data_IF_039619287352
#
_entry.id   IF_039619287352
#
_cell.length_a   1.000
_cell.length_b   1.000
_cell.length_c   1.000
_cell.angle_alpha   90.00
_cell.angle_beta   90.00
_cell.angle_gamma   90.00
#
_symmetry.space_group_name_H-M   'P 1'
#
loop_
_entity.id
_entity.type
_entity.pdbx_description
1 polymer ?
#
# COMPACT_ATOMS: atom_id res chain seq x y z
N UNK A 1 60.13 -36.62 40.88
CA UNK A 1 60.13 -35.61 39.31
C UNK A 1 59.42 -34.92 38.99
N UNK A 2 60.07 -33.77 39.17
CA UNK A 2 59.61 -32.21 39.18
C UNK A 2 58.17 -31.56 40.33
N UNK A 3 58.68 -30.89 41.06
CA UNK A 3 59.61 -29.78 41.16
C UNK A 3 58.81 -28.13 40.05
N UNK A 4 58.55 -27.55 41.15
CA UNK A 4 57.77 -25.95 40.77
C UNK A 4 58.18 -25.46 39.75
N UNK A 5 57.46 -24.47 38.99
CA UNK A 5 57.78 -23.49 39.04
C UNK A 5 56.73 -22.52 38.62
N UNK A 6 56.16 -21.35 39.72
CA UNK A 6 55.62 -20.13 38.85
C UNK A 6 55.76 -19.71 37.87
N UNK A 7 54.52 -19.23 37.05
CA UNK A 7 54.88 -17.56 36.48
C UNK A 7 53.52 -16.79 35.72
N UNK A 8 53.59 -16.20 36.50
CA UNK A 8 52.12 -14.95 36.00
C UNK A 8 52.90 -14.31 34.96
N UNK A 9 51.61 -13.58 34.03
CA UNK A 9 51.37 -12.67 33.31
C UNK A 9 52.31 -12.97 31.45
N UNK A 10 51.06 -12.84 30.65
CA UNK A 10 51.08 -12.00 29.69
C UNK A 10 49.99 -11.57 29.16
N UNK A 11 49.80 -10.57 27.99
CA UNK A 11 47.96 -9.74 27.98
C UNK A 11 47.57 -10.76 26.72
N UNK A 12 46.18 -10.80 26.69
CA UNK A 12 45.37 -9.70 25.89
C UNK A 12 43.80 -9.28 26.20
N UNK A 13 43.78 -8.70 26.34
CA UNK A 13 42.83 -6.92 26.20
C UNK A 13 42.13 -7.19 25.01
N UNK A 14 40.88 -8.06 24.87
CA UNK A 14 40.09 -7.82 23.51
C UNK A 14 39.50 -6.62 23.54
N UNK A 15 39.69 -5.48 23.20
CA UNK A 15 38.73 -3.98 23.06
C UNK A 15 37.70 -4.43 22.19
N UNK A 16 36.64 -4.55 22.61
CA UNK A 16 35.35 -4.12 22.60
C UNK A 16 34.89 -2.53 22.30
N UNK A 17 35.82 -2.10 21.73
CA UNK A 17 35.98 -0.75 20.95
C UNK A 17 34.88 -0.45 20.69
N UNK A 18 33.32 -0.90 20.73
CA UNK A 18 32.50 -0.28 20.11
C UNK A 18 32.45 1.17 19.90
N UNK A 19 32.54 1.40 18.59
CA UNK A 19 32.75 2.92 18.11
C UNK A 19 31.57 3.79 18.62
N UNK A 20 31.57 4.96 19.52
CA UNK A 20 30.75 5.77 19.65
C UNK A 20 29.84 5.74 18.38
N UNK A 21 30.36 5.94 17.60
CA UNK A 21 29.99 6.38 15.99
C UNK A 21 28.93 5.33 15.53
N UNK A 22 29.23 4.17 15.66
CA UNK A 22 28.40 2.97 15.60
C UNK A 22 27.31 2.75 16.00
N UNK A 23 27.07 3.26 17.72
CA UNK A 23 26.13 3.23 17.99
C UNK A 23 24.93 4.32 18.06
N UNK A 24 25.40 5.47 17.35
CA UNK A 24 24.92 6.66 17.54
C UNK A 24 24.34 6.06 16.10
N UNK A 25 24.90 6.23 15.09
CA UNK A 25 23.90 5.41 13.73
C UNK A 25 23.16 4.35 13.72
N UNK A 26 23.45 3.63 15.28
CA UNK A 26 22.25 2.59 15.03
C UNK A 26 21.24 3.07 15.77
N UNK A 27 21.35 4.17 16.97
CA UNK A 27 20.15 4.65 17.37
C UNK A 27 19.54 5.32 16.49
N UNK A 28 20.51 6.29 15.62
CA UNK A 28 19.82 6.70 14.42
C UNK A 28 18.56 6.43 13.47
N UNK A 29 19.37 5.28 13.29
CA UNK A 29 18.71 4.23 12.30
C UNK A 29 17.10 3.46 13.04
N UNK A 30 17.50 3.35 14.86
CA UNK A 30 16.15 2.87 14.94
C UNK A 30 15.45 3.97 15.38
N UNK A 31 15.73 5.10 15.43
CA UNK A 31 15.06 6.82 15.34
C UNK A 31 14.36 6.83 14.38
N UNK A 32 14.76 6.83 13.10
CA UNK A 32 14.31 7.03 12.05
C UNK A 32 13.43 5.94 11.61
N UNK A 33 13.07 4.52 11.71
CA UNK A 33 12.51 3.32 11.80
C UNK A 33 10.99 3.80 12.85
N UNK A 34 11.13 4.53 13.73
CA UNK A 34 10.04 4.82 14.59
C UNK A 34 9.21 6.12 14.27
N UNK A 35 9.80 6.26 13.26
CA UNK A 35 8.69 7.77 12.37
C UNK A 35 8.03 7.23 11.47
N UNK A 36 7.23 6.16 11.40
CA UNK A 36 6.13 6.02 10.59
C UNK A 36 4.63 5.66 11.77
N UNK A 37 3.78 6.32 11.17
CA UNK A 37 1.91 6.08 11.71
C UNK A 37 1.52 5.46 10.77
N UNK A 38 0.36 4.71 11.11
CA UNK A 38 -1.24 4.31 10.60
C UNK A 38 -1.72 5.51 10.65
N UNK A 39 -2.32 5.37 9.24
CA UNK A 39 -3.77 7.07 9.82
C UNK A 39 -4.55 6.32 8.43
N UNK A 40 -6.02 6.43 8.86
CA UNK A 40 -7.23 6.16 8.10
C UNK A 40 -7.17 6.78 6.57
N UNK A 41 -7.80 6.64 5.79
CA UNK A 41 -7.72 7.11 4.44
C UNK A 41 -9.35 8.16 4.37
N UNK A 42 -8.87 9.48 4.72
CA UNK A 42 -10.04 9.97 4.66
C UNK A 42 -11.16 10.44 3.69
N UNK A 43 -10.28 10.52 2.19
CA UNK A 43 -11.23 10.51 1.31
C UNK A 43 -11.20 9.38 0.33
N UNK A 44 -11.40 8.02 0.60
CA UNK A 44 -12.30 6.96 0.60
C UNK A 44 -12.61 6.90 -1.18
N UNK A 45 -12.98 8.55 -1.64
CA UNK A 45 -13.87 8.16 -2.70
C UNK A 45 -12.72 9.04 -4.06
N UNK A 46 -11.43 9.39 -3.62
CA UNK A 46 -11.07 10.14 -4.50
C UNK A 46 -9.84 9.29 -5.14
N UNK A 47 -10.17 9.46 -6.31
CA UNK A 47 -9.10 8.56 -7.30
C UNK A 47 -7.64 9.58 -8.04
N UNK A 48 -6.81 9.19 -8.00
CA UNK A 48 -5.58 9.80 -8.75
C UNK A 48 -5.79 9.31 -10.18
N UNK A 49 -4.90 9.78 -11.36
CA UNK A 49 -5.33 9.56 -12.91
C UNK A 49 -5.70 8.27 -13.51
N UNK A 50 -4.91 6.93 -12.43
CA UNK A 50 -5.67 5.72 -12.56
C UNK A 50 -6.93 5.31 -12.19
N UNK A 51 -7.20 6.13 -11.37
CA UNK A 51 -8.71 4.97 -10.27
C UNK A 51 -7.89 4.26 -9.84
N UNK A 52 -9.24 3.85 -9.12
CA UNK A 52 -9.02 2.40 -8.05
C UNK A 52 -10.10 1.50 -8.73
N UNK A 53 -9.22 0.47 -7.59
CA UNK A 53 -10.29 -1.32 -7.50
C UNK A 53 -10.85 -1.21 -6.00
N UNK A 54 -11.59 -1.21 -5.62
CA UNK A 54 -12.11 -1.82 -4.40
C UNK A 54 -12.97 -3.08 -4.20
N UNK A 55 -11.93 -3.79 -3.15
CA UNK A 55 -12.80 -5.51 -3.15
C UNK A 55 -13.65 -5.88 -2.09
N UNK A 56 -14.94 -6.63 -1.80
CA UNK A 56 -15.15 -7.09 -0.72
C UNK A 56 -14.36 -8.24 -0.05
N UNK A 57 -14.79 -9.50 0.91
CA UNK A 57 -14.31 -10.58 1.41
C UNK A 57 -14.19 -11.52 0.13
N UNK A 58 -13.55 -12.92 0.65
CA UNK A 58 -13.78 -14.12 -0.31
C UNK A 58 -13.77 -14.08 -1.44
N UNK A 59 -13.29 -13.07 -2.49
CA UNK A 59 -12.79 -12.83 -3.70
C UNK A 59 -11.38 -12.85 -3.94
N UNK A 60 -10.95 -13.20 -5.30
CA UNK A 60 -9.78 -12.81 -5.90
C UNK A 60 -9.89 -12.39 -7.12
N UNK A 61 -9.06 -11.57 -7.92
CA UNK A 61 -8.95 -11.26 -9.22
C UNK A 61 -7.38 -10.99 -9.46
N UNK A 62 -6.92 -10.72 -10.99
CA UNK A 62 -5.81 -10.54 -11.26
C UNK A 62 -5.63 -9.49 -12.40
N UNK A 63 -4.47 -8.26 -11.87
CA UNK A 63 -4.42 -7.59 -12.42
C UNK A 63 -3.17 -7.45 -13.35
N UNK A 64 -3.62 -6.31 -14.66
CA UNK A 64 -2.79 -6.22 -16.00
C UNK A 64 -2.76 -4.67 -15.80
N UNK A 65 -1.72 -4.24 -16.76
CA UNK A 65 -1.30 -3.04 -17.30
C UNK A 65 -0.86 -3.37 -19.19
N UNK A 66 -1.50 -3.09 -20.41
CA UNK A 66 -1.23 -3.64 -21.34
C UNK A 66 0.03 -3.03 -21.80
N UNK A 67 0.62 -1.73 -21.28
CA UNK A 67 1.55 -1.12 -21.93
C UNK A 67 2.83 -1.41 -21.12
N UNK A 68 3.09 -1.85 -19.95
CA UNK A 68 4.05 -1.99 -18.78
C UNK A 68 5.01 -3.30 -19.26
N UNK A 69 6.12 -3.38 -18.37
CA UNK A 69 6.94 -4.29 -18.43
C UNK A 69 6.85 -5.53 -17.55
N UNK A 70 6.77 -6.53 -17.60
CA UNK A 70 6.34 -7.65 -16.00
C UNK A 70 6.74 -7.53 -14.60
N UNK A 71 6.56 -7.13 -14.28
CA UNK A 71 7.10 -6.42 -12.80
C UNK A 71 7.45 -5.06 -13.21
N UNK A 72 7.08 -3.86 -13.32
CA UNK A 72 7.09 -2.41 -13.12
C UNK A 72 5.27 -2.47 -11.98
N UNK A 73 5.51 -1.44 -11.39
CA UNK A 73 4.83 -1.14 -9.95
C UNK A 73 3.39 -0.28 -10.74
N UNK A 74 2.47 -1.00 -10.53
CA UNK A 74 1.24 -0.44 -11.97
C UNK A 74 0.25 0.27 -10.08
N UNK A 75 0.95 0.05 -9.11
CA UNK A 75 -0.48 0.63 -7.92
C UNK A 75 0.45 0.14 -6.68
N UNK A 76 -0.65 1.07 -5.78
CA UNK A 76 -0.59 0.24 -4.07
C UNK A 76 -1.85 -0.30 -3.78
N UNK A 77 -1.98 -1.33 -3.02
CA UNK A 77 -2.87 -2.20 -2.51
C UNK A 77 -3.25 -1.51 -0.96
N UNK A 78 -4.14 -1.37 -0.50
CA UNK A 78 -4.25 -0.96 1.04
C UNK A 78 -5.13 -2.19 1.15
N UNK A 79 -4.32 -3.20 2.52
CA UNK A 79 -5.26 -4.14 2.96
C UNK A 79 -6.42 -3.52 4.13
N UNK A 80 -7.62 -4.03 4.42
CA UNK A 80 -8.33 -4.41 5.67
C UNK A 80 -8.69 -5.32 6.12
N UNK A 81 -8.64 -5.90 7.42
CA UNK A 81 -8.54 -7.05 7.91
C UNK A 81 -7.01 -7.52 7.86
N UNK A 82 -7.34 -8.99 7.98
CA UNK A 82 -5.85 -10.22 8.31
C UNK A 82 -5.55 -11.14 6.98
N UNK A 83 -6.82 -11.42 5.69
CA UNK A 83 -6.94 -12.34 4.94
C UNK A 83 -6.59 -11.87 4.14
N UNK A 84 -6.08 -10.92 3.62
CA UNK A 84 -5.43 -10.04 2.43
C UNK A 84 -4.12 -10.17 1.89
N UNK A 85 -4.37 -11.25 0.51
CA UNK A 85 -2.78 -11.95 -0.16
C UNK A 85 -2.91 -10.97 -1.40
N UNK A 86 -1.17 -10.68 -1.89
CA UNK A 86 -0.85 -10.06 -2.69
C UNK A 86 -0.24 -11.45 -3.57
N UNK A 87 -0.47 -12.18 -4.55
CA UNK A 87 1.02 -13.31 -5.06
C UNK A 87 0.72 -14.27 -3.54
N UNK A 88 -0.32 -14.58 -3.10
CA UNK A 88 -0.25 -15.79 -1.85
C UNK A 88 0.53 -14.46 -0.50
N UNK A 89 1.21 -14.00 -0.87
CA UNK A 89 1.93 -13.47 0.92
C UNK A 89 0.79 -11.89 1.21
N UNK A 90 0.73 -12.47 2.82
CA UNK A 90 0.04 -11.67 3.86
C UNK A 90 0.10 -10.03 3.58
N UNK A 91 -0.70 -9.29 3.08
CA UNK A 91 -0.70 -7.61 3.37
C UNK A 91 -0.94 -7.13 4.73
N UNK A 92 -0.16 -6.94 5.23
CA UNK A 92 -0.93 -6.08 6.58
C UNK A 92 -1.68 -4.96 7.37
N UNK A 93 -0.90 -3.86 6.02
CA UNK A 93 -1.35 -2.64 5.77
C UNK A 93 -1.62 -1.99 4.67
N UNK A 94 -0.50 -2.09 3.84
CA UNK A 94 0.01 -1.90 2.07
C UNK A 94 0.64 -2.57 1.53
N UNK A 95 0.69 -2.54 0.31
CA UNK A 95 2.29 -3.03 -0.32
C UNK A 95 1.93 -2.37 -1.76
N UNK A 96 3.29 -2.60 -2.49
CA UNK A 96 3.01 -2.02 -3.82
C UNK A 96 2.31 -3.52 -4.93
N UNK A 97 1.92 -2.95 -5.76
CA UNK A 97 0.83 -4.14 -6.75
C UNK A 97 1.97 -4.07 -8.06
N UNK A 98 2.40 -5.12 -8.37
CA UNK A 98 2.84 -5.41 -9.71
C UNK A 98 2.00 -5.35 -11.14
N UNK A 99 2.62 -5.62 -11.93
CA UNK A 99 2.32 -5.88 -13.06
C UNK A 99 1.84 -7.26 -13.57
N UNK A 100 0.65 -7.59 -13.59
CA UNK A 100 0.22 -9.26 -13.00
C UNK A 100 0.34 -9.77 -12.08
N UNK A 101 -0.06 -9.36 -10.95
CA UNK A 101 -0.14 -9.61 -9.68
C UNK A 101 -1.81 -10.15 -9.40
N UNK A 102 -1.69 -10.95 -8.53
CA UNK A 102 -3.21 -11.57 -8.32
C UNK A 102 -3.26 -11.24 -6.31
N UNK A 103 -4.37 -10.49 -6.73
CA UNK A 103 -5.21 -10.11 -5.20
C UNK A 103 -6.18 -10.69 -4.61
N UNK A 104 -6.25 -11.31 -3.77
CA UNK A 104 -7.22 -12.14 -2.87
C UNK A 104 -7.79 -11.53 -1.78
N UNK A 105 -8.90 -11.83 -0.94
CA UNK A 105 -9.29 -11.51 0.11
C UNK A 105 -9.85 -12.82 1.03
N UNK A 106 -9.66 -13.02 1.89
CA UNK A 106 -10.98 -14.03 2.84
C UNK A 106 -11.81 -13.42 3.79
N UNK A 107 -12.37 -14.30 4.10
CA UNK A 107 -13.28 -13.86 5.46
C UNK A 107 -12.84 -12.55 6.42
N UNK A 108 -14.20 -11.53 6.41
CA UNK A 108 -13.67 -10.39 7.62
C UNK A 108 -12.92 -9.64 6.91
N UNK A 109 -12.23 -9.84 5.57
CA UNK A 109 -11.16 -8.54 4.76
C UNK A 109 -11.51 -8.44 3.65
N UNK A 110 -11.12 -6.97 3.09
CA UNK A 110 -11.30 -6.47 1.88
C UNK A 110 -9.89 -5.76 1.32
N UNK A 111 -10.13 -5.20 0.28
CA UNK A 111 -8.88 -4.55 -0.12
C UNK A 111 -8.98 -3.44 -1.40
N UNK A 112 -8.30 -2.60 -0.89
CA UNK A 112 -8.63 -1.20 -2.46
C UNK A 112 -6.60 -1.17 -3.14
N UNK A 113 -6.98 -0.96 -4.39
CA UNK A 113 -5.67 -0.96 -5.30
C UNK A 113 -5.98 0.40 -5.54
N UNK A 114 -5.00 1.14 -5.26
CA UNK A 114 -5.23 2.32 -6.17
C UNK A 114 -3.67 2.48 -7.39
N UNK A 115 -4.19 3.09 -8.35
CA UNK A 115 -3.80 2.80 -9.87
C UNK A 115 -2.69 4.01 -9.89
N UNK A 116 -1.67 3.78 -10.02
CA UNK A 116 -0.40 4.53 -10.96
C UNK A 116 -0.96 4.67 -12.23
N UNK A 117 -1.22 5.92 -12.62
CA UNK A 117 -1.34 6.57 -14.49
C UNK A 117 -0.36 7.77 -14.34
N UNK A 118 0.42 7.68 -15.57
CA UNK A 118 1.40 8.50 -15.85
C UNK A 118 0.84 9.07 -17.11
N UNK A 119 0.12 8.64 -17.72
CA UNK A 119 -0.23 9.11 -19.21
C UNK A 119 -1.96 8.93 -19.10
N UNK A 120 -2.22 9.45 -20.49
CA UNK A 120 -3.81 9.32 -20.85
C UNK A 120 -4.05 8.22 -21.53
N UNK A 121 -2.92 7.31 -22.01
CA UNK A 121 -3.06 5.68 -22.74
C UNK A 121 -2.66 4.59 -21.65
N UNK A 122 -2.85 5.59 -19.95
CA UNK A 122 -3.35 3.76 -18.87
C UNK A 122 -4.42 3.02 -19.46
N UNK A 123 -4.44 1.67 -19.52
CA UNK A 123 -4.97 0.93 -19.61
C UNK A 123 -4.67 -0.38 -18.14
N UNK A 124 -6.10 -1.02 -17.40
CA UNK A 124 -5.65 -1.60 -16.76
C UNK A 124 -6.86 -2.86 -16.95
N UNK A 125 -6.09 -4.10 -17.12
CA UNK A 125 -7.19 -5.14 -17.37
C UNK A 125 -7.75 -6.24 -15.68
N UNK A 126 -8.58 -6.33 -15.77
CA UNK A 126 -8.90 -6.52 -14.76
C UNK A 126 -9.57 -8.22 -15.20
N UNK A 127 -8.75 -9.17 -14.41
CA UNK A 127 -9.69 -10.63 -14.71
C UNK A 127 -9.46 -12.00 -13.67
N UNK A 128 -9.65 -12.73 -14.23
CA UNK A 128 -10.26 -14.02 -12.90
C UNK A 128 -10.89 -13.62 -11.49
N UNK A 129 -12.13 -12.62 -11.93
CA UNK A 129 -12.81 -12.02 -11.00
C UNK A 129 -14.53 -12.84 -11.34
N UNK A 130 -14.04 -14.04 -10.42
CA UNK A 130 -15.13 -14.64 -10.88
C UNK A 130 -16.30 -14.62 -8.98
N UNK A 131 -16.10 -14.02 -8.46
CA UNK A 131 -17.17 -14.08 -7.38
C UNK A 131 -16.89 -12.64 -6.49
N UNK A 132 -17.91 -12.46 -5.87
CA UNK A 132 -17.66 -11.40 -5.20
C UNK A 132 -18.02 -9.75 -5.80
N UNK A 133 -18.01 -8.73 -4.56
CA UNK A 133 -18.01 -7.14 -5.33
C UNK A 133 -16.95 -6.38 -5.58
N UNK A 134 -17.02 -5.97 -6.02
CA UNK A 134 -16.01 -4.71 -6.53
C UNK A 134 -16.71 -3.33 -6.37
N UNK A 135 -16.03 -2.50 -6.68
CA UNK A 135 -16.36 -1.22 -6.81
C UNK A 135 -15.16 -0.79 -7.13
N UNK A 136 -14.99 0.38 -8.30
CA UNK A 136 -14.19 0.95 -9.19
C UNK A 136 -14.38 2.19 -9.35
N UNK A 137 -13.60 3.21 -9.49
CA UNK A 137 -13.28 4.20 -9.95
C UNK A 137 -12.59 4.32 -11.02
N UNK A 138 -12.53 4.30 -12.52
CA UNK A 138 -11.88 4.24 -13.52
C UNK A 138 -11.01 5.87 -13.62
N UNK A 139 -11.71 6.87 -13.58
CA UNK A 139 -10.78 8.40 -13.53
C UNK A 139 -10.66 8.23 -14.93
N UNK A 140 -9.32 8.87 -15.68
CA UNK A 140 -8.71 8.88 -16.83
C UNK A 140 -8.29 7.92 -17.24
N UNK A 141 -8.44 6.43 -16.76
CA UNK A 141 -7.28 5.53 -17.28
C UNK A 141 -8.72 4.54 -17.89
N UNK A 142 -8.72 3.45 -19.16
CA UNK A 142 -9.57 2.61 -19.28
C UNK A 142 -9.18 1.51 -18.37
N UNK A 143 -10.35 0.86 -17.98
CA UNK A 143 -10.23 -0.33 -16.85
C UNK A 143 -11.32 -1.49 -18.09
N UNK A 144 -10.78 -2.22 -18.15
CA UNK A 144 -11.26 -3.41 -19.10
C UNK A 144 -11.56 -4.98 -17.98
N UNK A 145 -12.64 -5.00 -17.96
CA UNK A 145 -12.98 -6.22 -16.54
C UNK A 145 -13.19 -7.12 -17.41
N UNK A 146 -12.79 -8.34 -17.17
CA UNK A 146 -13.59 -9.26 -17.21
C UNK A 146 -14.17 -10.14 -16.18
N UNK A 147 -15.09 -10.84 -16.34
CA UNK A 147 -15.78 -11.66 -14.61
C UNK A 147 -16.20 -12.54 -15.52
N UNK A 148 -17.09 -13.60 -14.96
CA UNK A 148 -17.52 -14.47 -15.22
C UNK A 148 -18.06 -14.82 -16.29
N UNK A 149 -19.11 -13.61 -16.50
CA UNK A 149 -19.93 -13.96 -17.24
C UNK A 149 -19.93 -11.98 -18.37
N UNK A 150 -18.85 -11.47 -17.98
CA UNK A 150 -19.30 -10.09 -18.70
C UNK A 150 -17.69 -9.94 -19.07
N UNK A 151 -17.45 -8.99 -20.17
CA UNK A 151 -16.52 -8.17 -20.09
C UNK A 151 -17.16 -6.68 -20.03
N UNK A 152 -15.88 -5.73 -19.15
CA UNK A 152 -16.85 -4.09 -19.27
C UNK A 152 -15.57 -3.46 -19.51
N UNK A 153 -15.81 -2.49 -20.37
CA UNK A 153 -15.24 -1.06 -20.93
C UNK A 153 -15.98 0.04 -20.36
N UNK A 154 -14.83 0.42 -19.24
CA UNK A 154 -14.92 1.61 -18.52
C UNK A 154 -13.86 2.64 -18.56
N UNK A 155 -14.26 4.13 -19.01
CA UNK A 155 -13.12 5.03 -18.31
C UNK A 155 -14.15 6.48 -18.16
N UNK A 156 -13.48 7.28 -17.36
CA UNK A 156 -14.35 8.05 -16.90
C UNK A 156 -15.35 8.12 -15.99
N UNK A 157 -16.09 6.58 -15.60
CA UNK A 157 -16.74 6.14 -15.24
C UNK A 157 -16.77 5.25 -13.56
N UNK A 158 -17.77 5.35 -12.57
CA UNK A 158 -17.65 4.78 -11.18
C UNK A 158 -18.44 3.75 -11.29
N UNK A 159 -18.29 2.46 -11.21
CA UNK A 159 -18.80 1.55 -10.81
C UNK A 159 -18.67 0.50 -10.11
N UNK A 160 -20.15 -0.53 -9.73
CA UNK A 160 -20.03 -1.43 -8.52
C UNK A 160 -20.35 -2.54 -9.31
N UNK A 161 -20.02 -4.02 -9.47
CA UNK A 161 -19.86 -5.39 -9.65
C UNK A 161 -20.12 -6.09 -8.76
N UNK A 162 -21.30 -6.61 -9.16
CA UNK A 162 -21.47 -8.02 -8.46
C UNK A 162 -21.49 -9.64 -8.86
N UNK A 163 -20.72 -10.61 -8.77
CA UNK A 163 -20.03 -11.48 -9.46
C UNK A 163 -20.58 -12.61 -8.73
N UNK A 164 -21.89 -13.36 -9.05
CA UNK A 164 -22.49 -14.65 -8.66
C UNK A 164 -22.00 -15.97 -9.17
N UNK A 165 -22.02 -17.14 -9.32
CA UNK A 165 -22.19 -18.32 -9.91
C UNK A 165 -23.27 -18.42 -11.21
N UNK A 166 -24.31 -17.60 -11.30
CA UNK A 166 -25.49 -17.32 -11.93
C UNK A 166 -25.68 -16.29 -12.51
N UNK A 167 -25.17 -15.04 -12.31
CA UNK A 167 -25.06 -13.50 -13.36
C UNK A 167 -24.09 -12.67 -12.46
N UNK A 168 -23.48 -11.77 -13.86
CA UNK A 168 -22.56 -10.77 -13.19
C UNK A 168 -24.04 -9.54 -13.47
N UNK A 169 -24.03 -8.31 -12.17
CA UNK A 169 -24.58 -7.64 -11.82
C UNK A 169 -23.79 -6.28 -11.90
N UNK A 170 -24.13 -5.17 -12.75
CA UNK A 170 -23.33 -4.29 -12.91
C UNK A 170 -24.22 -2.84 -12.79
N UNK A 171 -23.59 -2.30 -12.09
CA UNK A 171 -24.39 -1.35 -11.76
C UNK A 171 -23.52 0.77 -11.24
N UNK A 172 -23.70 1.19 -12.34
CA UNK A 172 -22.74 2.93 -12.64
C UNK A 172 -23.27 3.84 -11.75
N UNK A 173 -22.76 4.48 -11.54
CA UNK A 173 -22.65 5.37 -10.34
C UNK A 173 -22.53 6.74 -10.93
N UNK A 174 -21.57 6.81 -11.75
CA UNK A 174 -20.74 7.97 -12.80
C UNK A 174 -20.82 7.88 -13.54
N UNK A 175 -20.32 8.14 -15.40
CA UNK A 175 -20.26 8.20 -16.11
C UNK A 175 -21.32 7.01 -17.21
N UNK A 176 -20.36 5.94 -18.17
CA UNK A 176 -20.82 5.40 -18.89
C UNK A 176 -20.29 4.48 -19.19
N UNK A 177 -20.25 3.25 -19.13
CA UNK A 177 -19.67 1.91 -19.52
C UNK A 177 -20.40 1.35 -21.05
N UNK A 178 -19.60 0.56 -21.29
CA UNK A 178 -19.92 -0.72 -22.66
C UNK A 178 -19.77 -2.07 -21.65
N UNK A 179 -20.94 -2.73 -22.06
CA UNK A 179 -21.06 -4.11 -21.22
C UNK A 179 -21.12 -5.18 -22.44
N UNK A 180 -20.05 -6.01 -22.45
CA UNK A 180 -20.94 -6.68 -23.33
C UNK A 180 -20.82 -8.74 -22.60
N UNK A 181 -21.36 -9.54 -23.49
CA UNK A 181 -21.34 -11.12 -22.66
C UNK A 181 -19.79 -11.30 -22.88
N UNK A 182 -19.42 -12.25 -21.94
CA UNK A 182 -17.82 -12.85 -22.41
C UNK A 182 -17.44 -13.40 -23.21
N UNK A 183 -18.45 -14.35 -23.77
CA UNK A 183 -18.40 -14.59 -25.26
C UNK A 183 -17.71 -13.99 -26.61
N UNK A 184 -19.16 -13.34 -26.65
CA UNK A 184 -18.99 -12.50 -27.94
C UNK A 184 -18.97 -10.82 -27.25
N UNK A 185 -17.69 -10.29 -28.13
CA UNK A 185 -17.38 -9.23 -27.92
C UNK A 185 -17.61 -8.23 -29.00
N UNK A 186 -18.34 -8.47 -30.03
CA UNK A 186 -18.65 -7.88 -31.37
C UNK A 186 -20.12 -7.02 -30.94
N UNK A 187 -20.82 -7.12 -29.71
CA UNK A 187 -21.72 -6.54 -29.43
C UNK A 187 -21.96 -6.38 -27.80
N UNK A 188 -22.04 -4.65 -27.68
CA UNK A 188 -21.97 -4.14 -26.55
C UNK A 188 -23.34 -3.43 -26.36
N UNK A 189 -23.59 -3.77 -24.81
CA UNK A 189 -24.41 -2.53 -24.38
C UNK A 189 -24.26 -1.66 -24.14
N UNK A 190 -24.77 -0.22 -23.76
CA UNK A 190 -24.24 0.95 -23.24
C UNK A 190 -25.14 1.25 -22.41
N UNK A 191 -24.16 1.16 -20.87
CA UNK A 191 -25.30 1.37 -19.12
C UNK A 191 -24.39 2.69 -18.97
N UNK A 192 -25.65 4.03 -18.49
CA UNK A 192 -25.31 5.26 -18.22
C UNK A 192 -25.52 4.73 -16.70
N UNK A 193 -25.04 6.37 -16.31
CA UNK A 193 -25.34 6.27 -14.70
C UNK A 193 -27.19 6.45 -13.87
N UNK A 194 -27.00 5.58 -12.93
CA UNK A 194 -27.92 5.36 -12.02
C UNK A 194 -28.41 4.07 -12.73
N UNK A 195 -27.92 3.32 -13.68
CA UNK A 195 -28.45 2.06 -14.41
C UNK A 195 -28.07 0.98 -13.95
N UNK A 196 -28.56 -0.44 -13.87
CA UNK A 196 -27.65 -1.64 -13.65
C UNK A 196 -27.91 -1.80 -14.71
N UNK A 197 -27.24 -3.00 -14.83
CA UNK A 197 -27.55 -4.15 -16.19
C UNK A 197 -26.94 -5.60 -15.53
N UNK A 198 -27.84 -7.07 -16.08
CA UNK A 198 -27.35 -7.96 -15.30
C UNK A 198 -26.75 -8.57 -16.27
N UNK A 199 -26.23 -9.86 -16.44
CA UNK A 199 -25.28 -10.21 -17.74
C UNK A 199 -25.41 -11.48 -16.93
N UNK A 200 -25.98 -12.92 -17.84
CA UNK A 200 -26.22 -14.62 -17.28
C UNK A 200 -24.79 -14.64 -18.69
N UNK A 201 -24.60 -16.12 -18.45
CA UNK A 201 -23.84 -16.86 -19.01
C UNK A 201 -24.41 -17.25 -20.66
N UNK A 202 -25.73 -16.84 -20.86
CA UNK A 202 -26.33 -16.88 -21.89
C UNK A 202 -27.34 -15.44 -22.84
N UNK A 203 -27.09 -14.35 -21.75
CA UNK A 203 -27.81 -13.27 -22.21
C UNK A 203 -27.51 -12.33 -21.48
N UNK A 204 -27.64 -10.96 -22.38
CA UNK A 204 -27.70 -9.75 -21.68
C UNK A 204 -28.67 -8.79 -21.54
N UNK A 205 -28.98 -8.43 -20.01
CA UNK A 205 -30.34 -8.03 -20.00
C UNK A 205 -30.18 -6.51 -20.35
N UNK A 206 -31.51 -5.68 -20.60
CA UNK A 206 -31.83 -4.75 -20.81
C UNK A 206 -31.28 -3.78 -19.51
N UNK A 207 -30.46 -2.53 -19.69
CA UNK A 207 -29.92 -1.20 -18.80
C UNK A 207 -31.26 -1.24 -17.88
N UNK A 208 -31.75 -1.16 -17.01
CA UNK A 208 -32.39 -0.35 -16.51
C UNK A 208 -32.51 0.71 -14.78
N UNK A 209 -33.07 1.75 -14.61
CA UNK A 209 -32.61 2.59 -13.77
C UNK A 209 -33.13 1.97 -12.26
N UNK A 210 -32.18 2.70 -11.65
CA UNK A 210 -32.35 2.27 -9.89
C UNK A 210 -32.80 3.24 -8.96
N UNK A 211 -33.14 3.28 -8.21
CA UNK A 211 -33.66 4.13 -7.27
C UNK A 211 -32.30 4.45 -6.14
N UNK A 212 -32.65 5.72 -5.56
CA UNK A 212 -31.25 6.19 -4.73
C UNK A 212 -30.56 4.88 -3.14
N UNK A 213 -32.28 4.48 -3.11
CA UNK A 213 -32.09 3.88 -1.60
C UNK A 213 -31.54 2.68 -2.24
N UNK A 214 -31.80 1.87 -3.47
CA UNK A 214 -31.28 0.46 -3.92
C UNK A 214 -29.88 0.72 -4.12
N UNK A 215 -28.95 1.95 -4.65
CA UNK A 215 -27.96 2.21 -4.69
C UNK A 215 -27.01 2.44 -3.48
N UNK A 216 -27.54 2.85 -2.50
CA UNK A 216 -27.46 3.09 -1.15
C UNK A 216 -26.85 1.83 -0.87
N UNK A 217 -27.84 1.15 -0.48
CA UNK A 217 -28.48 -0.42 0.01
C UNK A 217 -27.05 -1.23 -1.04
N UNK A 218 -27.15 -1.35 -2.06
CA UNK A 218 -25.83 -2.34 -2.57
C UNK A 218 -24.47 -1.99 -2.48
N UNK A 219 -24.30 -0.82 -2.18
CA UNK A 219 -22.78 0.33 -1.62
C UNK A 219 -22.40 -0.22 -0.15
N UNK A 220 -23.46 -0.87 0.68
CA UNK A 220 -23.03 -0.61 2.05
C UNK A 220 -22.06 -1.38 2.51
N UNK A 221 -21.64 -2.21 1.78
CA UNK A 221 -20.64 -3.69 2.11
C UNK A 221 -19.38 -2.90 2.48
N UNK A 222 -19.46 -1.72 1.49
CA UNK A 222 -17.63 -0.84 1.62
C UNK A 222 -17.71 -0.47 3.24
N UNK A 223 -18.43 0.21 3.86
CA UNK A 223 -18.63 0.68 5.09
C UNK A 223 -17.76 -0.42 6.12
N UNK A 224 -17.74 -1.97 6.17
CA UNK A 224 -17.55 -3.15 6.69
C UNK A 224 -15.95 -3.21 7.05
N UNK A 225 -15.12 -2.53 5.78
CA UNK A 225 -13.94 -2.58 5.69
C UNK A 225 -13.29 -0.90 5.65
N UNK A 226 -12.14 -0.71 6.62
CA UNK A 226 -11.53 0.44 7.01
C UNK A 226 -10.30 0.52 6.97
N UNK A 227 -9.64 0.95 5.48
CA UNK A 227 -8.21 1.35 4.94
C UNK A 227 -7.58 2.57 5.87
N UNK A 228 -5.95 1.87 5.77
CA UNK A 228 -5.46 2.40 6.47
C UNK A 228 -4.11 2.78 5.51
N UNK A 229 -3.64 3.81 5.47
CA UNK A 229 -2.10 4.19 5.11
C UNK A 229 -0.87 4.47 6.09
N UNK A 230 0.09 4.12 5.77
CA UNK A 230 1.61 4.26 6.64
C UNK A 230 1.90 5.83 6.07
N UNK A 231 2.28 6.32 7.17
CA UNK A 231 2.37 7.93 6.40
C UNK A 231 4.15 8.46 8.05
N UNK A 232 4.47 9.23 7.40
CA UNK A 232 5.97 9.58 8.41
C UNK A 232 5.51 10.73 9.36
N UNK A 233 5.46 10.48 10.88
CA UNK A 233 5.13 11.36 11.38
C UNK A 233 6.50 11.72 11.83
N UNK A 234 6.44 13.34 10.85
CA UNK A 234 7.40 14.29 11.00
C UNK A 234 7.81 15.10 12.49
N UNK A 235 6.52 14.76 13.12
CA UNK A 235 6.88 15.73 14.55
C UNK A 235 7.98 15.03 15.25
N UNK A 236 7.89 13.59 15.28
CA UNK A 236 8.64 12.45 15.90
C UNK A 236 10.47 13.03 14.78
N UNK A 237 10.26 13.00 13.77
CA UNK A 237 11.33 12.88 12.83
C UNK A 237 12.25 14.05 13.24
N UNK A 238 11.18 15.37 13.37
CA UNK A 238 12.21 17.10 13.78
C UNK A 238 12.23 16.67 15.74
N UNK A 239 11.72 15.92 16.24
CA UNK A 239 11.89 16.12 17.14
C UNK A 239 13.87 15.06 17.55
N UNK A 240 14.00 13.86 16.72
CA UNK A 240 15.13 13.25 16.76
C UNK A 240 16.04 13.90 16.37
N UNK A 241 15.66 15.02 15.03
CA UNK A 241 16.46 15.51 14.68
C UNK A 241 16.97 16.31 15.83
N UNK A 242 16.46 17.35 16.32
CA UNK A 242 16.75 18.25 17.27
C UNK A 242 17.79 17.60 18.55
N UNK A 243 17.26 16.20 18.83
CA UNK A 243 18.08 15.94 20.32
C UNK A 243 19.48 15.51 19.20
N UNK A 244 19.38 15.46 18.07
CA UNK A 244 21.26 14.89 17.73
C UNK A 244 22.00 16.11 17.41
N UNK A 245 21.03 17.31 17.14
CA UNK A 245 21.77 18.42 17.22
C UNK A 245 22.20 19.00 18.33
N UNK A 246 21.37 18.46 19.15
CA UNK A 246 22.06 18.84 20.74
C UNK A 246 23.37 18.07 20.95
N UNK A 247 23.24 17.16 20.86
CA UNK A 247 24.22 16.08 21.46
C UNK A 247 25.54 16.53 20.58
N UNK A 248 25.37 16.88 19.29
CA UNK A 248 26.36 17.07 18.61
C UNK A 248 26.91 18.76 19.08
N UNK A 249 26.43 19.51 19.36
CA UNK A 249 26.62 20.80 19.89
C UNK A 249 27.36 20.53 21.10
N UNK A 250 26.73 19.69 22.11
CA UNK A 250 27.40 19.13 23.45
C UNK A 250 28.74 18.34 23.00
N UNK A 251 29.31 17.68 22.04
CA UNK A 251 30.52 17.07 21.84
C UNK A 251 32.01 18.16 21.22
N UNK A 252 31.07 18.97 20.66
CA UNK A 252 31.73 20.19 19.61
C UNK A 252 32.40 21.33 21.01
N UNK A 253 31.22 21.67 21.47
CA UNK A 253 31.35 22.64 22.67
C UNK A 253 32.30 21.70 23.96
N UNK A 254 32.23 20.39 23.57
CA UNK A 254 32.92 19.83 24.82
C UNK A 254 34.22 19.46 24.64
N UNK A 255 34.66 19.01 23.35
CA UNK A 255 36.46 19.43 22.83
C UNK A 255 37.22 20.95 23.04
N UNK A 256 36.19 21.83 23.18
CA UNK A 256 36.95 23.06 23.27
C UNK A 256 37.82 23.49 24.54
N UNK A 257 37.64 22.20 26.06
CA UNK A 257 38.08 22.71 27.14
C UNK A 257 39.06 22.20 27.62
N UNK A 258 40.01 21.50 26.77
CA UNK A 258 41.34 20.64 27.77
C UNK A 258 42.41 20.50 26.51
N UNK A 259 42.76 22.05 27.36
CA UNK A 259 44.54 21.86 26.87
C UNK A 259 45.02 23.39 27.15
N UNK A 260 46.36 23.61 28.17
CA UNK A 260 47.16 24.77 28.18
C UNK A 260 47.02 25.21 29.53
N UNK A 261 48.03 25.43 30.19
CA UNK A 261 48.44 25.40 31.48
C UNK A 261 49.78 25.39 31.74
N UNK A 262 50.54 25.55 31.63
CA UNK A 262 52.20 25.72 31.86
C UNK A 262 52.51 27.19 33.38
N UNK A 263 53.37 26.46 34.39
CA UNK A 263 53.31 27.48 35.20
C UNK A 263 53.36 27.03 36.47
N UNK A 264 54.11 26.87 37.29
CA UNK A 264 55.87 27.71 37.69
C UNK A 264 56.31 27.35 39.10
N UNK A 265 57.21 27.61 38.67
CA UNK A 265 58.07 26.36 39.69
C UNK A 265 58.46 27.23 40.79
N UNK A 266 58.24 27.10 42.38
CA UNK A 266 58.65 27.89 43.82
C UNK A 266 59.58 27.00 44.32
N UNK A 267 61.09 27.82 44.36
CA UNK A 267 62.28 27.80 45.26
C UNK A 267 61.90 27.20 46.45
N UNK A 268 62.01 27.33 47.51
CA UNK A 268 61.86 26.73 49.19
C UNK A 268 63.65 27.57 49.45
N UNK A 269 64.00 28.59 50.01
CA UNK A 269 65.03 28.32 50.99
C UNK A 269 64.08 28.38 52.46
N UNK A 270 64.42 27.41 53.01
CA UNK A 270 65.78 27.52 54.52
C UNK A 270 65.80 25.80 54.80
#
# INVERSE_FOLDING_TARGET
>A
MGSTKNKSFFCMRDELSVNFHSWLLLMLAVWLLSGCKTVPIQDRNFAENGGFWEQDENMGFRLHRNAGASGAVIGTLYASGKNVLLNGDQVKVSAPVKNNSFVSSGMQSGARIEFKATDSTCSIRVDQFNSGKAYADTSSCLHDIETLHARIQARNAVLQINVSQQQTDIMVLSGTIEVMTREDTGQFVVVRADQKITVTPNTIDQPHALAPDEIWQRMRWREDFQLYKTVVDWRKVVAGAAIVALVAVAILFGKGRGGGGHGGGFPRHR
#
